data_IF_101649862380
#
_entry.id   IF_101649862380
#
_cell.length_a   1.000
_cell.length_b   1.000
_cell.length_c   1.000
_cell.angle_alpha   90.00
_cell.angle_beta   90.00
_cell.angle_gamma   90.00
#
_symmetry.space_group_name_H-M   'P 1'
#
loop_
_entity.id
_entity.type
_entity.pdbx_description
1 polymer ?
#
# COMPACT_ATOMS: atom_id res chain seq x y z
N UNK A 1 3.81 -13.64 -9.14
CA UNK A 1 3.82 -14.57 -8.30
C UNK A 1 3.16 -15.51 -9.17
N UNK A 2 3.43 -17.24 -8.92
CA UNK A 2 3.40 -18.00 -9.61
C UNK A 2 1.34 -18.66 -9.00
N UNK A 3 0.44 -18.91 -9.93
CA UNK A 3 -0.53 -19.59 -9.49
C UNK A 3 -0.35 -20.75 -8.43
N UNK A 4 -1.23 -20.90 -7.74
CA UNK A 4 -1.73 -22.27 -6.28
C UNK A 4 -2.15 -23.40 -6.89
N UNK A 5 -2.05 -24.76 -6.59
CA UNK A 5 -2.77 -25.52 -6.63
C UNK A 5 -3.00 -26.51 -5.03
N UNK A 6 -3.96 -26.82 -4.87
CA UNK A 6 -4.16 -28.11 -3.63
C UNK A 6 -3.73 -29.53 -4.41
N UNK A 7 -2.67 -30.16 -3.43
CA UNK A 7 -2.56 -31.45 -3.58
C UNK A 7 -2.80 -32.17 -2.98
N UNK A 8 -3.56 -33.14 -2.97
CA UNK A 8 -4.14 -34.17 -1.57
C UNK A 8 -3.07 -35.50 -2.18
N UNK A 9 -3.02 -36.40 -0.58
CA UNK A 9 -2.08 -37.09 -0.75
C UNK A 9 -2.24 -38.38 0.68
N UNK A 10 -1.90 -39.75 0.34
CA UNK A 10 -1.99 -40.33 1.20
C UNK A 10 -0.90 -39.94 2.02
N UNK A 11 -0.38 -40.31 3.68
CA UNK A 11 0.47 -40.16 4.45
C UNK A 11 1.23 -41.72 4.83
N UNK A 12 2.43 -41.71 5.31
CA UNK A 12 2.27 -43.04 5.71
C UNK A 12 1.58 -44.02 6.54
N UNK A 13 1.03 -43.13 7.34
CA UNK A 13 -1.01 -43.91 8.18
C UNK A 13 -1.57 -44.18 7.06
N UNK A 14 -2.07 -44.17 6.02
CA UNK A 14 -3.04 -44.27 5.44
C UNK A 14 -4.17 -42.40 4.65
N UNK A 15 -3.66 -42.01 6.12
CA UNK A 15 -4.49 -40.57 5.83
C UNK A 15 -4.47 -39.65 4.61
N UNK A 16 -5.35 -39.54 4.62
CA UNK A 16 -5.37 -37.77 3.84
C UNK A 16 -4.88 -36.55 4.44
N UNK A 17 -3.80 -36.00 4.03
CA UNK A 17 -3.53 -34.97 4.35
C UNK A 17 -3.44 -34.07 2.70
N UNK A 18 -3.69 -32.64 2.86
CA UNK A 18 -3.51 -31.85 1.77
C UNK A 18 -2.39 -30.88 2.01
N UNK A 19 -1.84 -30.55 0.76
CA UNK A 19 -0.91 -29.30 0.72
C UNK A 19 -0.69 -28.23 -0.32
N UNK A 20 -0.64 -26.87 -0.31
CA UNK A 20 -0.92 -25.98 -1.13
C UNK A 20 0.80 -25.93 -1.82
N UNK A 21 0.68 -25.91 -3.64
CA UNK A 21 1.76 -25.88 -3.94
C UNK A 21 1.79 -24.86 -5.04
N UNK A 22 2.83 -24.08 -5.23
CA UNK A 22 3.00 -22.76 -6.95
C UNK A 22 2.83 -23.56 -7.74
N UNK A 23 2.22 -24.10 -8.98
CA UNK A 23 1.95 -24.10 -10.15
C UNK A 23 2.95 -23.92 -11.50
N UNK A 24 4.28 -24.06 -10.96
CA UNK A 24 5.01 -23.74 -11.90
C UNK A 24 5.33 -24.91 -13.78
N UNK A 25 6.31 -24.22 -14.36
CA UNK A 25 5.91 -25.01 -16.12
C UNK A 25 6.67 -26.79 -15.44
N UNK A 26 7.11 -26.65 -14.51
CA UNK A 26 7.89 -28.08 -14.05
C UNK A 26 5.99 -29.14 -14.00
N UNK A 27 5.58 -28.57 -12.77
CA UNK A 27 4.03 -29.19 -12.41
C UNK A 27 3.53 -29.17 -13.90
N UNK A 28 3.46 -28.05 -14.48
CA UNK A 28 2.55 -28.65 -16.14
C UNK A 28 3.18 -29.22 -17.03
N UNK A 29 4.52 -29.49 -16.85
CA UNK A 29 5.30 -30.16 -17.76
C UNK A 29 5.19 -31.54 -17.35
N UNK A 30 4.87 -32.12 -16.41
CA UNK A 30 4.82 -33.10 -15.44
C UNK A 30 3.99 -34.22 -15.48
N UNK A 31 2.00 -33.55 -16.07
CA UNK A 31 1.18 -33.53 -16.36
C UNK A 31 1.02 -34.07 -17.92
N UNK A 32 2.06 -33.56 -18.72
CA UNK A 32 2.46 -33.94 -20.48
C UNK A 32 2.94 -34.80 -20.68
N UNK A 33 2.69 -35.53 -21.43
CA UNK A 33 3.23 -36.81 -21.51
C UNK A 33 5.04 -37.16 -22.39
N UNK A 34 4.72 -35.97 -23.26
CA UNK A 34 5.98 -35.57 -24.18
C UNK A 34 7.17 -35.24 -23.00
N UNK A 35 7.08 -34.88 -22.43
CA UNK A 35 7.81 -33.93 -21.26
C UNK A 35 8.75 -35.51 -20.42
N UNK A 36 7.84 -36.79 -20.02
CA UNK A 36 8.37 -37.67 -19.32
C UNK A 36 9.51 -37.89 -18.94
N UNK A 37 10.28 -37.82 -20.56
CA UNK A 37 11.69 -37.87 -19.93
C UNK A 37 12.49 -36.89 -19.29
N UNK A 38 12.27 -35.90 -19.07
CA UNK A 38 12.60 -35.00 -18.29
C UNK A 38 12.26 -35.28 -16.83
N UNK A 39 11.39 -36.05 -16.48
CA UNK A 39 11.42 -36.21 -14.74
C UNK A 39 12.17 -38.17 -14.65
N UNK A 40 12.69 -38.14 -13.30
CA UNK A 40 12.97 -38.90 -12.46
C UNK A 40 12.72 -38.76 -11.44
N UNK A 41 13.18 -40.56 -10.77
CA UNK A 41 12.69 -40.15 -9.12
C UNK A 41 13.90 -39.69 -8.74
N UNK A 42 14.03 -38.74 -7.54
CA UNK A 42 15.01 -38.16 -6.84
C UNK A 42 16.15 -39.08 -6.17
N UNK A 43 17.45 -38.94 -6.65
CA UNK A 43 18.32 -39.79 -5.81
C UNK A 43 18.35 -39.23 -3.99
N UNK A 44 18.49 -40.37 -3.52
CA UNK A 44 18.97 -40.26 -1.73
C UNK A 44 20.00 -39.46 -1.74
N UNK A 45 21.02 -39.50 -2.46
CA UNK A 45 21.74 -38.71 -2.21
C UNK A 45 21.85 -37.37 -2.94
N UNK A 46 20.99 -37.04 -3.55
CA UNK A 46 20.65 -35.61 -4.21
C UNK A 46 21.24 -34.81 -3.51
N UNK A 47 22.39 -33.76 -4.39
CA UNK A 47 22.88 -33.08 -3.79
C UNK A 47 22.19 -31.68 -3.71
N UNK A 48 21.55 -30.60 -2.47
CA UNK A 48 21.20 -29.85 -2.47
C UNK A 48 19.32 -29.82 -3.06
N UNK A 49 18.93 -30.90 -3.05
CA UNK A 49 17.06 -30.96 -3.12
C UNK A 49 16.82 -29.41 -3.01
N UNK A 50 16.07 -29.65 -3.82
CA UNK A 50 15.06 -27.63 -4.02
C UNK A 50 13.86 -27.39 -4.51
N UNK A 51 13.08 -27.55 -3.38
CA UNK A 51 11.53 -27.56 -4.81
C UNK A 51 11.64 -26.79 -5.99
N UNK A 52 11.56 -26.82 -7.55
CA UNK A 52 11.45 -26.07 -8.52
C UNK A 52 11.31 -24.63 -8.21
N UNK A 53 9.83 -24.02 -7.93
CA UNK A 53 9.89 -22.66 -7.77
C UNK A 53 11.13 -21.88 -6.43
N UNK A 54 11.61 -22.64 -5.56
CA UNK A 54 12.57 -22.27 -4.64
C UNK A 54 13.81 -21.96 -5.79
N UNK A 55 14.69 -22.79 -6.51
CA UNK A 55 15.38 -23.14 -6.76
C UNK A 55 15.57 -21.99 -8.50
N UNK A 56 14.04 -21.45 -8.91
CA UNK A 56 14.12 -20.51 -9.58
C UNK A 56 14.48 -19.43 -9.11
N UNK A 57 14.29 -19.05 -7.78
CA UNK A 57 14.49 -18.04 -7.57
C UNK A 57 16.22 -17.24 -6.66
N UNK A 58 16.53 -18.71 -6.77
CA UNK A 58 18.22 -18.96 -6.56
C UNK A 58 19.06 -17.90 -8.19
N UNK A 59 20.15 -17.69 -7.31
CA UNK A 59 21.20 -16.96 -8.49
C UNK A 59 21.93 -17.53 -9.01
N UNK A 60 22.44 -18.13 -10.09
CA UNK A 60 23.16 -19.31 -11.08
C UNK A 60 23.91 -19.76 -10.10
N UNK A 61 24.78 -18.74 -9.33
CA UNK A 61 25.73 -19.50 -8.58
C UNK A 61 25.24 -20.58 -7.32
N UNK A 62 24.02 -20.34 -7.04
CA UNK A 62 23.49 -20.48 -5.57
C UNK A 62 22.88 -22.05 -5.60
N UNK A 63 22.24 -21.82 -7.14
CA UNK A 63 21.74 -23.02 -8.16
C UNK A 63 22.94 -23.89 -8.34
N UNK A 64 24.28 -23.96 -8.62
CA UNK A 64 25.15 -24.61 -8.89
C UNK A 64 25.45 -25.69 -7.81
N UNK A 65 25.17 -27.36 -8.31
CA UNK A 65 24.96 -28.48 -7.41
C UNK A 65 23.89 -29.09 -6.91
N UNK A 66 22.73 -27.27 -6.81
CA UNK A 66 21.51 -28.27 -6.61
C UNK A 66 20.86 -29.04 -7.20
N UNK A 67 20.06 -29.56 -6.77
CA UNK A 67 19.06 -30.75 -7.52
C UNK A 67 17.37 -30.40 -7.54
N UNK A 68 16.89 -29.51 -8.40
CA UNK A 68 15.56 -29.04 -8.49
C UNK A 68 14.69 -30.59 -8.60
N UNK A 69 13.22 -30.37 -7.77
CA UNK A 69 12.36 -31.05 -7.56
C UNK A 69 10.91 -31.01 -7.39
N UNK A 70 9.86 -31.62 -8.17
CA UNK A 70 8.44 -30.82 -7.74
C UNK A 70 7.87 -32.24 -7.15
N UNK A 71 6.70 -32.14 -5.97
CA UNK A 71 5.89 -32.95 -5.29
C UNK A 71 5.43 -33.90 -6.37
N UNK A 72 5.20 -35.03 -6.67
CA UNK A 72 4.36 -35.70 -7.52
C UNK A 72 3.86 -36.90 -6.24
N UNK A 73 2.39 -37.80 -7.41
CA UNK A 73 1.90 -38.77 -6.52
C UNK A 73 2.13 -40.18 -6.82
N UNK A 74 2.53 -41.58 -6.47
CA UNK A 74 2.99 -42.52 -6.97
C UNK A 74 1.46 -43.22 -7.41
N UNK A 75 1.51 -44.62 -8.16
CA UNK A 75 0.45 -45.61 -8.21
C UNK A 75 -0.10 -45.17 -7.03
N UNK A 76 -0.01 -45.15 -5.47
CA UNK A 76 -0.52 -45.25 -4.67
C UNK A 76 -1.21 -44.10 -3.17
N UNK A 77 -1.02 -43.04 -4.52
CA UNK A 77 -1.80 -41.81 -3.93
C UNK A 77 -0.61 -41.17 -2.42
N UNK A 78 0.60 -41.70 -2.43
CA UNK A 78 1.48 -41.07 -1.62
C UNK A 78 2.38 -40.04 -2.14
N UNK A 79 3.06 -39.13 -1.31
CA UNK A 79 3.84 -38.12 -2.16
C UNK A 79 4.94 -38.60 -2.48
N UNK A 80 5.85 -38.37 -3.61
CA UNK A 80 6.99 -38.42 -3.61
C UNK A 80 7.83 -37.65 -4.34
N UNK A 81 9.08 -36.95 -4.62
CA UNK A 81 9.88 -36.49 -5.29
C UNK A 81 10.27 -36.38 -6.54
N UNK A 82 9.86 -35.74 -7.32
CA UNK A 82 10.32 -36.00 -8.81
C UNK A 82 11.33 -34.92 -9.77
N UNK A 83 12.53 -35.58 -9.33
CA UNK A 83 13.65 -34.69 -10.20
C UNK A 83 13.61 -34.33 -11.48
N UNK A 84 13.73 -32.80 -11.93
CA UNK A 84 13.86 -32.04 -12.74
C UNK A 84 14.71 -32.06 -13.56
N UNK A 85 14.60 -32.08 -14.65
CA UNK A 85 15.95 -32.33 -15.59
C UNK A 85 15.99 -30.58 -16.28
N UNK A 86 17.26 -30.43 -16.57
CA UNK A 86 17.64 -29.06 -16.66
C UNK A 86 17.30 -28.45 -17.68
N UNK A 87 16.87 -29.14 -19.17
CA UNK A 87 16.23 -28.37 -20.01
C UNK A 87 14.51 -28.07 -19.65
N UNK A 88 14.16 -28.78 -18.63
CA UNK A 88 12.57 -27.92 -18.22
C UNK A 88 13.03 -26.55 -17.66
N UNK A 89 14.10 -26.55 -16.53
CA UNK A 89 14.73 -25.49 -15.99
C UNK A 89 15.26 -24.38 -16.52
N UNK A 90 15.58 -24.49 -17.70
CA UNK A 90 15.74 -23.93 -19.37
C UNK A 90 14.90 -22.79 -19.16
N UNK A 91 13.70 -24.26 -20.04
CA UNK A 91 12.84 -24.25 -20.03
C UNK A 91 11.82 -22.81 -19.82
N UNK A 92 11.85 -23.26 -18.70
CA UNK A 92 10.95 -22.27 -17.45
C UNK A 92 11.72 -20.54 -17.12
N UNK A 93 13.07 -20.72 -17.38
CA UNK A 93 13.92 -19.26 -17.26
C UNK A 93 13.89 -18.68 -18.83
N UNK A 94 13.21 -19.36 -19.85
CA UNK A 94 13.18 -18.69 -20.64
C UNK A 94 11.69 -18.09 -20.94
N UNK A 95 10.60 -18.53 -20.53
CA UNK A 95 9.39 -18.05 -20.52
C UNK A 95 9.03 -17.35 -19.09
N UNK A 96 9.76 -17.16 -17.93
CA UNK A 96 10.12 -16.22 -16.96
C UNK A 96 10.60 -14.82 -17.55
N UNK A 97 11.53 -14.96 -18.18
CA UNK A 97 12.04 -14.12 -18.80
C UNK A 97 10.97 -13.00 -19.89
N UNK A 98 10.72 -13.81 -20.96
CA UNK A 98 9.51 -13.78 -21.83
C UNK A 98 8.18 -12.85 -21.00
N UNK A 99 8.20 -13.36 -19.86
CA UNK A 99 7.04 -12.62 -18.77
C UNK A 99 7.17 -11.66 -18.63
N UNK A 100 8.29 -10.97 -17.68
CA UNK A 100 8.60 -9.95 -17.72
C UNK A 100 8.70 -9.08 -18.86
N UNK A 101 9.22 -9.38 -19.84
CA UNK A 101 9.48 -8.64 -20.95
C UNK A 101 8.23 -7.93 -21.14
N UNK A 102 7.50 -8.78 -21.90
CA UNK A 102 6.12 -8.56 -22.11
C UNK A 102 5.40 -7.36 -21.03
N UNK A 103 5.83 -7.74 -19.49
CA UNK A 103 5.39 -7.10 -18.67
C UNK A 103 5.98 -5.68 -18.64
N UNK A 104 7.38 -5.52 -19.31
CA UNK A 104 7.69 -4.09 -19.48
C UNK A 104 7.02 -3.71 -20.21
N UNK A 105 7.26 -4.20 -21.55
CA UNK A 105 6.28 -3.22 -22.93
C UNK A 105 5.45 -3.33 -22.76
N UNK A 106 3.90 -3.94 -21.94
CA UNK A 106 2.94 -3.68 -21.12
C UNK A 106 2.93 -2.20 -20.70
N UNK A 107 4.05 -1.89 -20.14
CA UNK A 107 3.71 -1.00 -18.64
C UNK A 107 3.65 -0.93 -17.37
N UNK A 108 3.46 -2.71 -17.15
CA UNK A 108 3.24 -2.80 -16.22
C UNK A 108 4.40 -3.50 -14.80
N UNK A 109 6.00 -3.12 -15.67
CA UNK A 109 6.74 -2.99 -14.64
C UNK A 109 7.72 -1.83 -15.22
N UNK A 110 8.61 -1.55 -14.54
CA UNK A 110 9.96 -0.52 -14.96
C UNK A 110 11.31 -1.24 -15.50
N UNK A 111 11.94 -0.82 -16.22
CA UNK A 111 13.49 -1.66 -15.90
C UNK A 111 13.82 -0.92 -14.86
N UNK A 112 14.97 -2.19 -14.23
CA UNK A 112 15.29 -1.81 -13.10
C UNK A 112 16.37 -0.20 -12.43
N UNK A 113 17.01 -0.16 -13.80
CA UNK A 113 17.70 1.03 -14.06
C UNK A 113 16.90 2.48 -14.20
N UNK A 114 15.98 2.14 -14.72
CA UNK A 114 14.81 3.31 -14.79
C UNK A 114 14.00 3.26 -13.28
N UNK A 115 13.96 2.56 -12.53
CA UNK A 115 13.30 2.17 -11.34
C UNK A 115 14.09 3.11 -10.33
N UNK A 116 15.53 2.71 -10.07
CA UNK A 116 16.71 3.27 -9.53
C UNK A 116 16.41 4.67 -10.03
N UNK A 117 16.75 4.90 -10.71
CA UNK A 117 17.21 6.63 -11.14
C UNK A 117 15.75 7.11 -10.48
N UNK A 118 14.38 7.03 -11.03
CA UNK A 118 13.36 7.64 -10.39
C UNK A 118 13.18 7.47 -8.94
N UNK A 119 13.76 6.58 -8.26
CA UNK A 119 13.73 6.35 -6.93
C UNK A 119 15.08 7.08 -6.16
N UNK A 120 16.03 7.60 -6.83
CA UNK A 120 16.94 8.32 -6.56
C UNK A 120 16.50 9.92 -6.46
N UNK A 121 16.30 10.51 -8.08
CA UNK A 121 15.27 11.54 -8.10
C UNK A 121 14.43 12.17 -7.23
N UNK A 122 13.80 10.83 -6.56
CA UNK A 122 12.14 11.58 -5.96
C UNK A 122 13.08 11.54 -4.71
N UNK A 123 14.00 10.61 -3.58
CA UNK A 123 14.64 10.51 -2.67
C UNK A 123 15.22 12.25 -2.69
N UNK A 124 16.00 12.68 -3.78
CA UNK A 124 16.49 13.64 -4.05
C UNK A 124 15.45 14.89 -3.23
N UNK A 125 14.48 14.97 -4.12
CA UNK A 125 13.26 15.94 -4.17
C UNK A 125 12.69 16.32 -2.67
N UNK A 126 12.56 14.92 -2.34
CA UNK A 126 12.06 14.52 -0.76
C UNK A 126 13.27 15.29 0.23
N UNK A 127 14.24 14.83 0.28
CA UNK A 127 15.77 15.37 1.23
C UNK A 127 15.17 16.86 0.98
N UNK A 128 15.37 17.51 -0.82
CA UNK A 128 15.46 19.19 -0.86
C UNK A 128 14.02 19.82 0.29
N UNK A 129 13.07 19.16 0.21
CA UNK A 129 11.73 19.38 0.60
C UNK A 129 11.65 19.84 2.10
N UNK A 130 12.60 18.33 2.68
CA UNK A 130 12.61 18.45 4.54
C UNK A 130 13.78 19.86 4.63
N UNK A 131 15.24 19.39 4.30
CA UNK A 131 15.57 21.00 4.01
C UNK A 131 15.18 22.12 4.38
N UNK A 132 14.54 22.72 3.21
CA UNK A 132 13.83 23.52 2.80
C UNK A 132 12.38 23.92 3.97
N UNK A 133 12.23 23.16 4.32
CA UNK A 133 10.97 22.91 5.45
C UNK A 133 11.80 23.43 7.34
N UNK A 134 12.63 22.59 7.07
CA UNK A 134 13.32 22.71 8.66
C UNK A 134 14.02 24.26 8.52
N UNK A 135 14.67 24.74 7.70
CA UNK A 135 15.11 26.06 7.30
C UNK A 135 14.32 27.01 7.48
N UNK A 136 13.20 26.92 7.17
CA UNK A 136 11.98 27.87 6.76
C UNK A 136 11.65 27.73 8.31
N UNK A 137 11.11 26.43 9.60
CA UNK A 137 10.98 26.13 10.93
C UNK A 137 12.03 27.19 11.55
N UNK A 138 13.53 26.98 11.70
CA UNK A 138 14.51 27.51 12.23
C UNK A 138 14.06 29.19 12.03
N UNK A 139 14.23 29.66 11.02
CA UNK A 139 14.01 31.08 10.74
C UNK A 139 12.75 31.67 11.40
N UNK A 140 11.68 30.68 11.42
CA UNK A 140 10.32 31.34 12.09
C UNK A 140 11.21 31.40 13.74
N UNK A 141 11.42 29.87 14.22
CA UNK A 141 11.97 30.25 15.85
C UNK A 141 12.48 31.39 15.96
N UNK A 142 13.53 31.31 14.93
CA UNK A 142 14.81 32.67 15.36
C UNK A 142 13.64 34.06 15.58
N UNK A 143 12.65 34.43 14.42
CA UNK A 143 12.28 35.81 14.35
C UNK A 143 11.59 35.80 15.48
N UNK A 144 10.70 34.47 15.89
CA UNK A 144 9.76 34.37 17.42
C UNK A 144 10.39 35.02 18.54
N UNK A 145 11.92 34.32 18.84
CA UNK A 145 12.89 34.40 19.55
C UNK A 145 13.41 35.34 19.95
N UNK A 146 13.25 36.96 18.80
CA UNK A 146 13.80 37.60 18.73
C UNK A 146 12.22 39.29 19.25
N UNK A 147 11.13 38.85 18.72
CA UNK A 147 9.83 39.43 18.62
C UNK A 147 9.38 39.71 20.26
N UNK A 148 9.64 38.01 20.67
CA UNK A 148 8.74 37.91 21.75
C UNK A 148 9.41 38.96 23.34
N UNK A 149 10.76 38.98 23.14
CA UNK A 149 11.00 39.46 24.58
C UNK A 149 10.71 41.18 24.53
N UNK A 150 10.58 41.40 23.26
CA UNK A 150 9.87 43.10 23.10
C UNK A 150 8.28 43.50 23.71
N UNK A 151 7.50 42.45 22.50
CA UNK A 151 6.28 42.09 23.17
C UNK A 151 5.57 42.27 24.67
N UNK A 152 6.60 41.25 25.55
CA UNK A 152 6.50 40.77 26.67
C UNK A 152 6.56 42.39 27.21
N UNK A 153 8.35 42.81 26.83
CA UNK A 153 8.30 44.21 27.60
C UNK A 153 7.28 45.26 27.47
N UNK A 154 6.52 45.29 26.00
CA UNK A 154 5.68 46.54 26.13
C UNK A 154 4.23 45.77 26.92
N UNK A 155 4.03 44.37 26.94
CA UNK A 155 3.10 44.01 27.66
C UNK A 155 3.05 44.43 28.96
N UNK A 156 4.19 44.09 29.91
CA UNK A 156 4.81 44.31 31.12
C UNK A 156 4.38 45.85 31.48
N UNK A 157 5.01 46.72 30.89
CA UNK A 157 4.91 48.21 30.74
C UNK A 157 3.63 48.74 31.04
N UNK A 158 2.58 48.48 29.46
CA UNK A 158 1.64 48.85 29.61
C UNK A 158 0.55 48.24 30.81
N UNK A 159 0.49 46.99 31.37
CA UNK A 159 -0.25 46.31 32.21
C UNK A 159 0.39 47.40 33.98
N UNK A 160 1.48 47.52 34.18
CA UNK A 160 2.46 48.71 34.93
C UNK A 160 1.76 49.66 35.03
N UNK A 161 1.49 50.35 34.00
CA UNK A 161 0.96 51.85 33.36
C UNK A 161 -1.07 51.84 33.69
N UNK A 162 -1.63 50.81 33.46
CA UNK A 162 -2.67 50.53 33.80
C UNK A 162 -3.09 50.87 34.79
N UNK A 163 -1.86 50.29 35.69
CA UNK A 163 -2.60 50.03 37.56
C UNK A 163 -1.99 50.50 38.18
N UNK A 164 -1.20 51.79 37.90
CA UNK A 164 -1.23 53.42 38.57
C UNK A 164 -0.85 53.53 39.93
N UNK A 165 0.22 52.37 40.11
CA UNK A 165 1.16 51.76 41.29
C UNK A 165 2.82 51.85 41.09
N UNK A 166 3.53 52.63 41.48
CA UNK A 166 4.80 52.63 41.55
C UNK A 166 5.32 51.38 42.19
N UNK A 167 6.95 51.10 42.46
CA UNK A 167 7.27 50.04 42.64
C UNK A 167 6.54 48.89 43.96
N UNK A 168 6.02 49.34 43.73
CA UNK A 168 4.96 48.30 44.90
C UNK A 168 3.90 47.39 43.76
N UNK A 169 3.31 47.96 42.56
CA UNK A 169 2.92 47.23 41.74
C UNK A 169 3.50 46.22 40.63
N UNK A 170 5.21 46.09 40.60
CA UNK A 170 5.86 46.06 39.72
C UNK A 170 6.39 44.39 41.10
N UNK A 171 6.43 44.43 42.71
CA UNK A 171 6.69 43.45 42.92
C UNK A 171 5.62 42.44 43.14
N UNK A 172 4.38 43.15 42.89
CA UNK A 172 2.86 41.83 42.67
C UNK A 172 2.89 41.30 41.82
N UNK A 173 3.32 42.30 40.66
CA UNK A 173 3.45 41.87 39.44
C UNK A 173 4.38 40.28 39.16
N UNK A 174 5.39 40.55 39.56
CA UNK A 174 6.57 40.00 39.56
C UNK A 174 6.05 38.48 40.56
N UNK A 175 5.13 38.22 41.28
CA UNK A 175 4.70 37.31 42.56
C UNK A 175 3.62 36.71 41.37
N UNK A 176 2.52 37.38 40.50
CA UNK A 176 2.22 36.72 39.92
C UNK A 176 2.34 36.14 38.30
N UNK A 177 3.39 36.38 38.26
CA UNK A 177 4.68 35.43 36.85
C UNK A 177 5.09 33.95 37.52
N UNK A 178 4.51 33.66 36.57
CA UNK A 178 4.66 31.82 36.99
C UNK A 178 5.87 31.52 36.23
N UNK A 179 6.88 31.03 36.51
CA UNK A 179 8.08 31.14 35.86
C UNK A 179 8.49 29.98 35.60
N UNK A 180 7.98 28.59 36.23
CA UNK A 180 8.21 27.08 36.29
C UNK A 180 8.02 26.83 34.70
N UNK A 181 8.83 25.60 34.67
CA UNK A 181 8.92 24.33 33.13
C UNK A 181 7.40 24.48 32.50
N UNK A 182 6.40 23.91 33.71
CA UNK A 182 4.74 23.66 33.12
C UNK A 182 4.18 24.94 32.45
N UNK A 183 4.44 26.50 33.80
CA UNK A 183 3.60 27.28 32.81
C UNK A 183 4.52 27.84 31.30
N UNK A 184 5.54 27.63 31.06
CA UNK A 184 6.32 27.39 29.83
C UNK A 184 5.71 26.29 28.43
N UNK A 185 5.63 25.28 29.34
CA UNK A 185 4.72 24.22 28.48
C UNK A 185 3.25 24.76 28.36
N UNK A 186 2.57 25.32 29.31
CA UNK A 186 1.07 25.77 29.08
C UNK A 186 1.15 27.04 28.34
N UNK A 187 1.99 28.06 27.89
CA UNK A 187 2.25 29.12 27.32
C UNK A 187 2.55 28.93 25.17
N UNK A 188 3.57 27.35 25.26
CA UNK A 188 3.82 25.93 24.39
C UNK A 188 2.27 25.64 23.70
N UNK A 189 1.59 25.69 24.52
CA UNK A 189 0.36 25.18 23.93
C UNK A 189 -0.52 25.66 23.79
N UNK A 190 -0.62 27.28 24.32
CA UNK A 190 -1.63 27.79 23.71
C UNK A 190 -0.60 29.39 22.52
N UNK A 191 0.59 28.67 22.28
CA UNK A 191 1.01 29.18 20.84
C UNK A 191 1.19 28.50 20.33
N UNK A 192 1.40 27.12 20.67
CA UNK A 192 1.03 26.12 19.44
C UNK A 192 -0.64 26.23 19.04
N UNK A 193 -1.55 26.95 19.29
CA UNK A 193 -2.56 27.26 18.90
C UNK A 193 -2.70 28.30 18.02
N UNK A 194 -1.68 29.01 18.31
CA UNK A 194 -1.21 30.29 17.10
C UNK A 194 -0.46 30.38 16.11
N UNK A 195 0.24 29.59 16.13
CA UNK A 195 1.64 29.23 15.02
C UNK A 195 1.67 28.02 14.15
N UNK A 196 0.32 27.84 13.67
CA UNK A 196 -0.61 26.97 12.92
C UNK A 196 -1.52 27.49 12.11
N UNK A 197 -0.62 28.59 11.45
CA UNK A 197 -1.85 28.86 10.25
C UNK A 197 -0.59 30.23 9.35
N UNK A 198 0.01 30.20 8.84
CA UNK A 198 -0.08 30.58 7.42
C UNK A 198 1.02 29.38 6.21
N UNK A 199 0.66 28.52 6.58
CA UNK A 199 -0.15 28.00 4.87
C UNK A 199 -1.00 28.19 4.33
N UNK A 200 -1.41 29.01 3.12
CA UNK A 200 -2.40 28.99 2.55
C UNK A 200 -3.67 28.23 2.67
N UNK A 201 -4.40 27.55 3.50
CA UNK A 201 -5.75 27.05 3.74
C UNK A 201 -6.69 27.74 3.18
N UNK A 202 -8.04 27.49 2.40
CA UNK A 202 -9.35 27.88 2.22
C UNK A 202 -10.13 27.50 3.47
N UNK A 203 -10.67 28.49 3.39
CA UNK A 203 -11.30 29.20 4.84
C UNK A 203 -12.24 27.65 5.11
N UNK A 204 -12.38 27.49 6.68
CA UNK A 204 -12.99 26.28 7.20
C UNK A 204 -14.48 27.02 7.54
N UNK A 205 -15.77 26.14 7.32
CA UNK A 205 -16.88 26.75 7.72
C UNK A 205 -17.41 25.74 8.72
N UNK A 206 -18.71 25.61 9.60
CA UNK A 206 -18.46 25.13 11.37
C UNK A 206 -18.73 24.05 11.54
N UNK A 207 -18.26 23.83 12.84
CA UNK A 207 -18.33 22.71 13.07
C UNK A 207 -19.95 21.55 13.32
N UNK A 208 -20.45 20.87 12.33
CA UNK A 208 -21.35 19.74 13.12
C UNK A 208 -21.00 18.50 13.31
N UNK A 209 -20.76 17.99 14.13
CA UNK A 209 -21.08 16.66 14.91
C UNK A 209 -20.43 15.48 14.11
N UNK A 210 -19.33 15.01 14.65
CA UNK A 210 -18.69 13.18 14.32
C UNK A 210 -19.34 12.67 13.07
N UNK A 211 -18.20 12.43 12.02
CA UNK A 211 -18.06 12.07 11.29
C UNK A 211 -16.60 11.14 10.61
N UNK A 212 -16.51 10.22 10.27
CA UNK A 212 -15.87 9.13 10.34
C UNK A 212 -15.08 9.55 9.18
N UNK A 213 -13.85 9.09 9.09
CA UNK A 213 -12.63 9.77 7.59
C UNK A 213 -13.39 8.66 6.59
N UNK A 214 -14.71 9.27 5.62
CA UNK A 214 -15.35 9.31 5.00
C UNK A 214 -14.22 8.76 3.41
N UNK A 215 -14.03 7.55 3.08
CA UNK A 215 -12.82 6.98 2.23
C UNK A 215 -13.61 7.39 0.88
N UNK A 216 -13.27 8.23 -0.31
CA UNK A 216 -14.17 8.32 -1.21
C UNK A 216 -13.86 6.59 -2.33
N UNK A 217 -14.71 6.65 -3.14
CA UNK A 217 -14.85 5.55 -4.47
C UNK A 217 -13.32 5.78 -5.25
N UNK A 218 -13.24 4.82 -5.42
CA UNK A 218 -12.03 4.92 -6.75
C UNK A 218 -11.35 3.73 -7.58
N UNK A 219 -10.94 4.07 -8.52
CA UNK A 219 -11.06 2.91 -9.50
C UNK A 219 -9.20 2.64 -9.90
N UNK A 220 -8.40 1.66 -9.19
CA UNK A 220 -7.55 0.84 -9.87
C UNK A 220 -6.79 1.26 -11.22
N UNK A 221 -7.29 2.30 -12.35
CA UNK A 221 -7.59 2.05 -13.54
C UNK A 221 -6.49 1.79 -14.38
N UNK A 222 -5.15 1.86 -14.13
CA UNK A 222 -3.81 1.37 -14.54
C UNK A 222 -4.28 -0.55 -14.55
N UNK A 223 -4.96 -1.14 -13.81
CA UNK A 223 -5.27 -2.20 -13.95
C UNK A 223 -6.68 -2.76 -15.21
N UNK A 224 -7.26 -1.93 -15.15
CA UNK A 224 -8.21 -1.95 -15.67
C UNK A 224 -8.00 -3.22 -17.15
N UNK A 225 -9.10 -4.47 -17.63
CA UNK A 225 -9.05 -4.44 -18.91
C UNK A 225 -10.07 -4.48 -19.69
N UNK A 226 -10.82 -3.72 -20.02
CA UNK A 226 -12.10 -2.97 -20.35
C UNK A 226 -13.00 -3.77 -20.52
N UNK A 227 -13.54 -4.23 -19.76
CA UNK A 227 -14.35 -6.10 -19.75
C UNK A 227 -15.98 -5.63 -19.63
N UNK A 228 -16.12 -3.98 -19.35
CA UNK A 228 -17.31 -3.24 -19.65
C UNK A 228 -18.31 -3.69 -19.01
N UNK A 229 -18.13 -4.68 -17.37
CA UNK A 229 -18.95 -4.92 -16.48
C UNK A 229 -19.39 -3.64 -15.50
N UNK A 230 -18.67 -2.85 -15.42
CA UNK A 230 -18.87 -1.49 -14.69
C UNK A 230 -20.10 -0.81 -15.37
N UNK A 231 -19.07 -0.28 -16.55
CA UNK A 231 -19.98 0.77 -17.63
C UNK A 231 -21.25 0.14 -17.79
N UNK A 232 -21.44 -0.94 -18.24
CA UNK A 232 -23.01 -1.89 -18.25
C UNK A 232 -24.30 -1.80 -17.22
N UNK A 233 -23.35 -1.98 -15.97
CA UNK A 233 -24.07 -1.42 -14.90
C UNK A 233 -24.63 -0.10 -14.41
N UNK A 234 -23.69 1.12 -14.53
CA UNK A 234 -23.91 2.28 -14.57
C UNK A 234 -22.74 3.34 -15.63
N UNK A 235 -23.41 3.70 -16.92
CA UNK A 235 -22.31 4.31 -17.66
C UNK A 235 -22.51 5.95 -17.16
N UNK A 236 -23.27 6.53 -16.07
CA UNK A 236 -23.47 7.72 -15.74
C UNK A 236 -22.23 7.74 -14.75
N UNK A 237 -22.39 6.68 -13.91
CA UNK A 237 -21.27 6.53 -12.69
C UNK A 237 -19.70 5.96 -13.18
N UNK A 238 -19.68 5.67 -14.02
CA UNK A 238 -18.59 4.84 -14.81
C UNK A 238 -18.12 4.79 -16.20
N UNK A 239 -16.76 5.42 -16.22
CA UNK A 239 -16.48 5.73 -17.92
C UNK A 239 -15.01 4.94 -18.00
N UNK A 240 -14.64 5.10 -19.47
CA UNK A 240 -13.58 4.88 -20.11
C UNK A 240 -12.70 6.21 -20.83
N UNK A 241 -11.48 6.31 -19.85
CA UNK A 241 -10.44 7.55 -20.24
C UNK A 241 -10.07 6.58 -21.92
N UNK A 242 -9.16 7.88 -22.65
CA UNK A 242 -8.78 8.07 -23.73
C UNK A 242 -8.05 6.57 -24.05
N UNK A 243 -7.35 5.93 -22.87
CA UNK A 243 -6.72 4.95 -22.91
C UNK A 243 -8.02 3.41 -22.93
N UNK A 244 -8.86 3.73 -22.33
CA UNK A 244 -9.86 2.46 -22.69
C UNK A 244 -9.63 2.00 -20.94
N UNK A 245 -9.55 2.82 -20.26
CA UNK A 245 -9.37 2.65 -18.35
C UNK A 245 -10.48 2.76 -18.05
N UNK A 246 -11.50 2.03 -16.73
CA UNK A 246 -12.11 2.32 -15.96
C UNK A 246 -11.81 3.86 -14.99
N UNK A 247 -12.86 4.41 -14.71
CA UNK A 247 -12.78 5.75 -13.90
C UNK A 247 -14.37 6.05 -12.79
N UNK A 248 -14.03 6.68 -12.53
CA UNK A 248 -15.58 7.19 -11.71
C UNK A 248 -16.31 8.72 -12.37
N UNK A 249 -17.06 8.61 -13.18
CA UNK A 249 -17.35 9.80 -13.86
C UNK A 249 -17.84 10.59 -12.56
N UNK A 250 -19.01 10.08 -12.20
CA UNK A 250 -19.35 10.72 -11.07
C UNK A 250 -19.95 10.00 -9.95
N UNK A 251 -19.49 10.09 -8.68
CA UNK A 251 -19.81 9.09 -7.64
C UNK A 251 -21.24 9.32 -7.12
N UNK A 252 -21.87 10.30 -7.34
CA UNK A 252 -23.20 10.78 -7.27
C UNK A 252 -24.43 10.17 -8.36
N UNK A 253 -23.85 9.81 -9.39
CA UNK A 253 -24.71 9.50 -10.86
C UNK A 253 -25.43 7.35 -9.66
N UNK A 254 -24.85 7.19 -9.27
CA UNK A 254 -25.21 5.53 -8.64
C UNK A 254 -25.39 5.72 -7.12
N UNK A 255 -25.31 4.31 -6.49
CA UNK A 255 -26.17 4.00 -5.50
C UNK A 255 -24.81 3.30 -4.79
N UNK A 256 -24.46 3.55 -3.97
CA UNK A 256 -23.74 2.33 -3.12
C UNK A 256 -23.28 1.22 -3.37
N UNK A 257 -24.48 0.74 -3.16
CA UNK A 257 -25.15 -0.53 -3.65
C UNK A 257 -24.67 -1.23 -5.50
N UNK A 258 -24.41 -0.40 -6.53
CA UNK A 258 -23.92 -0.08 -7.46
C UNK A 258 -22.80 -0.09 -7.82
N UNK A 259 -21.70 0.90 -6.35
CA UNK A 259 -20.28 0.49 -6.63
C UNK A 259 -19.78 -0.70 -6.26
N UNK A 260 -20.71 -1.17 -5.13
CA UNK A 260 -20.59 -3.08 -4.58
C UNK A 260 -20.19 -3.79 -5.55
N UNK A 261 -21.52 -3.81 -6.14
CA UNK A 261 -21.91 -4.91 -7.47
C UNK A 261 -20.94 -4.43 -8.65
N UNK A 262 -20.15 -3.10 -8.87
CA UNK A 262 -19.42 -2.97 -9.64
C UNK A 262 -18.16 -4.01 -9.15
N UNK A 263 -17.94 -3.81 -8.14
CA UNK A 263 -16.60 -3.74 -7.39
C UNK A 263 -16.67 -5.76 -7.86
N UNK A 264 -17.44 -6.29 -7.17
CA UNK A 264 -18.11 -7.57 -7.11
C UNK A 264 -17.81 -8.07 -8.77
N UNK A 265 -18.46 -8.01 -9.76
CA UNK A 265 -18.55 -7.93 -11.23
C UNK A 265 -16.86 -7.66 -11.91
N UNK A 266 -16.21 -7.19 -11.15
CA UNK A 266 -14.68 -6.76 -11.74
C UNK A 266 -13.96 -8.07 -11.34
N UNK A 267 -13.52 -8.18 -12.82
CA UNK A 267 -12.89 -9.58 -12.78
C UNK A 267 -11.78 -9.81 -12.47
N UNK A 268 -10.99 -8.53 -11.78
CA UNK A 268 -9.84 -7.96 -11.50
C UNK A 268 -9.60 -7.70 -10.25
N UNK A 269 -10.97 -7.15 -9.85
CA UNK A 269 -11.21 -6.83 -8.15
C UNK A 269 -10.35 -5.10 -8.31
N UNK A 270 -10.81 -3.99 -9.02
CA UNK A 270 -9.50 -2.98 -8.85
C UNK A 270 -11.02 -1.99 -8.71
N UNK A 271 -11.88 -1.88 -8.11
CA UNK A 271 -12.74 -0.73 -8.06
C UNK A 271 -12.85 -1.14 -6.22
N UNK A 272 -13.15 -0.05 -5.50
CA UNK A 272 -12.84 0.00 -4.46
C UNK A 272 -14.04 0.80 -3.99
N UNK A 273 -14.96 0.76 -3.28
CA UNK A 273 -16.69 1.69 -3.27
C UNK A 273 -16.63 2.26 -2.31
N UNK A 274 -15.18 2.56 -1.43
CA UNK A 274 -15.31 3.65 -0.35
C UNK A 274 -16.14 3.20 0.65
N UNK A 275 -16.47 4.68 0.97
CA UNK A 275 -17.85 5.02 2.27
C UNK A 275 -19.28 5.08 1.46
N UNK A 276 -20.35 5.14 2.01
CA UNK A 276 -21.51 5.43 1.19
C UNK A 276 -21.60 6.96 1.19
N UNK A 277 -21.82 7.76 0.21
CA UNK A 277 -22.33 8.88 0.16
C UNK A 277 -23.83 9.30 0.90
N UNK A 278 -24.95 8.32 0.19
CA UNK A 278 -26.31 8.22 1.05
C UNK A 278 -26.48 7.43 2.35
N UNK A 279 -26.54 8.02 3.37
CA UNK A 279 -26.88 6.53 4.80
C UNK A 279 -28.18 6.71 5.05
N UNK A 280 -28.71 6.89 3.68
CA UNK A 280 -30.57 6.48 3.72
C UNK A 280 -30.35 5.44 2.67
N UNK A 281 -29.40 4.64 2.04
CA UNK A 281 -29.70 3.95 1.07
C UNK A 281 -30.59 2.25 1.77
N UNK A 282 -31.24 2.04 0.76
CA UNK A 282 -31.85 0.47 1.28
C UNK A 282 -30.82 -0.70 1.55
N UNK A 283 -30.85 -1.26 2.96
CA UNK A 283 -30.06 -2.20 3.51
C UNK A 283 -28.46 -1.91 2.98
N UNK A 284 -27.84 -1.15 3.70
CA UNK A 284 -27.18 -0.40 3.85
C UNK A 284 -25.68 -1.24 4.40
N UNK A 285 -26.38 -1.63 5.43
CA UNK A 285 -25.43 -2.61 6.60
C UNK A 285 -25.28 -3.71 6.01
N UNK A 286 -25.76 -4.29 4.97
CA UNK A 286 -25.44 -5.57 3.92
C UNK A 286 -24.51 -5.06 2.98
N UNK A 287 -24.40 -4.08 2.54
CA UNK A 287 -23.51 -3.65 1.62
C UNK A 287 -21.90 -2.97 2.39
N UNK A 288 -22.17 -2.66 3.18
CA UNK A 288 -21.04 -1.95 3.91
C UNK A 288 -20.44 -3.62 3.94
N UNK A 289 -20.90 -4.47 4.43
CA UNK A 289 -19.98 -6.20 4.85
C UNK A 289 -19.57 -6.47 3.83
N UNK A 290 -20.28 -6.60 2.39
CA UNK A 290 -19.76 -6.66 1.05
C UNK A 290 -18.70 -6.00 0.48
N UNK A 291 -18.89 -5.04 1.08
CA UNK A 291 -17.70 -3.53 0.78
C UNK A 291 -16.46 -4.42 1.35
N UNK A 292 -16.26 -4.73 2.56
CA UNK A 292 -15.16 -5.21 3.63
C UNK A 292 -14.09 -5.56 2.56
N UNK A 293 -14.18 -6.10 1.46
CA UNK A 293 -13.59 -7.40 0.63
C UNK A 293 -12.41 -6.20 -0.14
N UNK A 294 -13.23 -5.51 -0.90
CA UNK A 294 -12.78 -4.53 -1.58
C UNK A 294 -12.28 -3.08 -0.46
N UNK A 295 -11.72 -2.91 0.13
CA UNK A 295 -11.42 -1.85 1.07
C UNK A 295 -9.96 -1.90 0.91
#
# INVERSE_FOLDING_TARGET
TWPRYELSYQDADGQAQTMELPLTIADWAASEARFKRHFSALPEDAPQPLPFHEYLERSEQQRAGATPFIHALDEQQHLTRVQVADEIVQLATERLSLWHNLRLMAGLELAPDVASRLSRSLQGELDGKLEALRAEYEAKLASLREQYPRLISRRLAEGLLRRGQGAAGVQQLLAGIDVSPDAFARAQASAGATAGAATAEVSPAPDEQDDDFAVEAFIESARCTTCNECTDLNGELFAYNDKKQAYIADPRAGSFRELVLAAERCPVEIIHPGTPLDPQERDLDEWRERAQRFA
#
